data_IF_452018691363
#
_entry.id   IF_452018691363
#
_cell.length_a   1.000
_cell.length_b   1.000
_cell.length_c   1.000
_cell.angle_alpha   90.00
_cell.angle_beta   90.00
_cell.angle_gamma   90.00
#
_symmetry.space_group_name_H-M   'P 1'
#
loop_
_entity.id
_entity.type
_entity.pdbx_description
1 polymer ?
#
# COMPACT_ATOMS: atom_id res chain seq x y z
N UNK A 1 -36.55 -4.16 -14.58
CA UNK A 1 -35.77 -2.96 -14.11
C UNK A 1 -36.21 -2.16 -13.36
N UNK A 2 -36.29 -1.60 -12.14
CA UNK A 2 -36.70 -1.27 -11.13
C UNK A 2 -35.60 -0.52 -10.44
N UNK A 3 -34.62 -0.09 -10.83
CA UNK A 3 -33.24 0.24 -10.71
C UNK A 3 -33.29 2.09 -10.63
N UNK A 4 -32.89 2.55 -10.07
CA UNK A 4 -33.40 4.47 -10.40
C UNK A 4 -32.24 4.71 -11.79
N UNK A 5 -32.61 5.31 -12.68
CA UNK A 5 -31.94 5.39 -13.94
C UNK A 5 -31.12 6.72 -13.42
N UNK A 6 -31.14 7.48 -12.61
CA UNK A 6 -30.62 8.31 -12.39
C UNK A 6 -28.84 8.64 -11.96
N UNK A 7 -28.28 6.86 -12.16
CA UNK A 7 -27.04 7.02 -12.07
C UNK A 7 -26.28 6.78 -13.28
N UNK A 8 -25.71 7.62 -14.00
CA UNK A 8 -24.45 7.86 -14.94
C UNK A 8 -23.57 6.58 -15.20
N UNK A 9 -24.00 6.31 -16.47
CA UNK A 9 -22.90 4.62 -16.57
C UNK A 9 -21.33 5.55 -16.73
N UNK A 10 -19.77 4.72 -15.46
CA UNK A 10 -19.10 5.03 -15.46
C UNK A 10 -17.88 3.69 -15.59
N UNK A 11 -18.69 2.90 -15.88
CA UNK A 11 -17.87 1.57 -16.23
C UNK A 11 -18.30 1.13 -17.21
N UNK A 12 -17.90 0.52 -18.40
CA UNK A 12 -18.19 0.01 -20.00
C UNK A 12 -17.13 -0.42 -20.61
N UNK A 13 -16.90 -2.28 -20.20
CA UNK A 13 -16.10 -2.97 -20.47
C UNK A 13 -16.11 -4.16 -20.44
N UNK A 14 -15.87 -4.86 -21.76
CA UNK A 14 -15.40 -5.85 -21.68
C UNK A 14 -14.60 -6.74 -21.20
N UNK A 15 -15.14 -8.02 -20.84
CA UNK A 15 -14.25 -9.19 -20.46
C UNK A 15 -14.52 -10.55 -20.58
N UNK A 16 -13.57 -11.22 -21.46
CA UNK A 16 -13.64 -12.27 -22.27
C UNK A 16 -14.92 -12.17 -22.98
N UNK A 17 -16.50 -13.01 -22.83
CA UNK A 17 -17.16 -12.99 -23.88
C UNK A 17 -18.31 -11.79 -23.13
N UNK A 18 -18.18 -11.12 -21.87
CA UNK A 18 -18.99 -10.34 -21.49
C UNK A 18 -18.61 -8.92 -21.47
N UNK A 19 -19.94 -7.88 -21.34
CA UNK A 19 -19.72 -6.88 -21.14
C UNK A 19 -20.17 -6.14 -19.56
N UNK A 20 -19.27 -5.79 -18.81
CA UNK A 20 -19.78 -4.83 -17.39
C UNK A 20 -19.95 -3.64 -17.83
N UNK A 21 -20.90 -3.28 -17.12
CA UNK A 21 -21.68 -2.11 -17.26
C UNK A 21 -21.84 -1.69 -15.81
N UNK A 22 -21.15 -0.47 -15.30
CA UNK A 22 -21.39 -0.31 -13.80
C UNK A 22 -21.74 1.01 -13.58
N UNK A 23 -22.11 1.41 -12.90
CA UNK A 23 -22.86 3.22 -12.02
C UNK A 23 -21.94 3.24 -10.93
N UNK A 24 -22.52 4.38 -10.36
CA UNK A 24 -21.77 4.28 -8.53
C UNK A 24 -21.95 3.23 -7.60
N UNK A 25 -23.55 2.17 -7.66
CA UNK A 25 -23.61 1.67 -6.68
C UNK A 25 -24.54 0.28 -7.37
N UNK A 26 -23.85 0.17 -8.63
CA UNK A 26 -24.84 -0.89 -9.26
C UNK A 26 -23.58 -1.42 -10.25
N UNK A 27 -23.59 -2.91 -10.08
CA UNK A 27 -22.80 -3.31 -11.66
C UNK A 27 -23.51 -4.41 -12.29
N UNK A 28 -23.98 -4.71 -13.20
CA UNK A 28 -24.16 -5.22 -14.51
C UNK A 28 -23.59 -6.02 -15.93
N UNK A 29 -23.79 -7.30 -15.96
CA UNK A 29 -22.87 -8.08 -16.81
C UNK A 29 -24.45 -8.16 -18.44
N UNK A 30 -23.88 -7.88 -19.44
CA UNK A 30 -24.53 -8.26 -20.67
C UNK A 30 -23.67 -9.38 -21.27
N UNK A 31 -24.27 -11.10 -21.72
CA UNK A 31 -23.76 -11.82 -22.25
C UNK A 31 -24.22 -12.03 -24.00
N UNK A 32 -24.47 -11.22 -24.35
CA UNK A 32 -25.52 -10.87 -26.01
C UNK A 32 -27.05 -11.47 -25.80
N UNK A 33 -27.06 -12.00 -24.57
CA UNK A 33 -28.83 -12.46 -24.51
C UNK A 33 -29.84 -11.75 -23.53
N UNK A 34 -28.67 -11.68 -22.14
CA UNK A 34 -29.11 -11.31 -21.46
C UNK A 34 -28.27 -10.28 -20.53
N UNK A 35 -28.87 -9.13 -19.70
CA UNK A 35 -28.69 -8.03 -18.79
C UNK A 35 -28.79 -8.65 -17.34
N UNK A 36 -27.62 -8.94 -16.52
CA UNK A 36 -28.22 -9.44 -15.37
C UNK A 36 -27.85 -8.12 -14.26
N UNK A 37 -28.04 -7.61 -13.57
CA UNK A 37 -27.80 -7.03 -12.30
C UNK A 37 -27.56 -7.57 -11.73
N UNK A 38 -26.49 -7.04 -11.02
CA UNK A 38 -25.79 -7.54 -9.56
C UNK A 38 -26.52 -7.44 -7.92
N UNK A 39 -27.44 -6.31 -8.40
CA UNK A 39 -27.55 -5.39 -7.05
C UNK A 39 -26.89 -5.52 -5.87
N UNK A 40 -25.88 -5.09 -5.29
CA UNK A 40 -24.80 -5.33 -4.55
C UNK A 40 -24.86 -4.43 -4.00
N UNK A 41 -25.18 -2.94 -4.28
CA UNK A 41 -24.72 -1.96 -3.63
C UNK A 41 -23.32 -1.53 -4.07
N UNK A 42 -22.64 -2.15 -5.12
CA UNK A 42 -21.60 -2.08 -5.09
C UNK A 42 -21.42 -1.64 -7.21
N UNK A 43 -20.38 -0.75 -7.60
CA UNK A 43 -20.59 0.12 -8.56
C UNK A 43 -18.66 0.75 -8.70
N UNK A 44 -18.74 1.29 -9.69
CA UNK A 44 -17.35 2.32 -10.12
C UNK A 44 -18.02 3.68 -9.85
N UNK A 45 -17.22 4.41 -9.20
CA UNK A 45 -17.96 5.47 -8.65
C UNK A 45 -16.72 6.55 -9.78
N UNK A 46 -15.65 5.80 -10.31
CA UNK A 46 -15.27 7.31 -11.26
C UNK A 46 -15.04 6.63 -12.90
N UNK A 47 -14.99 7.30 -13.47
CA UNK A 47 -15.02 7.46 -14.96
C UNK A 47 -13.59 6.85 -15.91
N UNK A 48 -12.72 7.25 -14.64
CA UNK A 48 -11.18 6.28 -14.96
C UNK A 48 -10.85 5.44 -14.09
N UNK A 49 -11.56 5.08 -13.01
CA UNK A 49 -11.27 4.54 -11.73
C UNK A 49 -11.87 2.38 -12.30
N UNK A 50 -11.20 2.26 -13.55
CA UNK A 50 -11.02 0.92 -13.47
C UNK A 50 -10.15 0.47 -14.78
N UNK A 51 -9.57 -0.50 -14.65
CA UNK A 51 -8.55 -1.02 -15.24
C UNK A 51 -8.57 -2.61 -15.76
N UNK A 52 -8.50 -2.89 -16.95
CA UNK A 52 -8.26 -4.95 -17.50
C UNK A 52 -6.46 -4.75 -16.96
N UNK A 53 -6.58 -5.63 -16.27
CA UNK A 53 -5.69 -6.93 -15.90
C UNK A 53 -5.49 -8.74 -16.18
N UNK A 54 -4.55 -9.50 -16.70
CA UNK A 54 -4.82 -10.77 -17.10
C UNK A 54 -6.09 -11.64 -16.47
N UNK A 55 -7.04 -10.68 -17.84
CA UNK A 55 -8.00 -11.68 -17.85
C UNK A 55 -9.19 -10.82 -16.79
N UNK A 56 -8.61 -9.87 -15.80
CA UNK A 56 -9.62 -9.32 -15.12
C UNK A 56 -9.74 -8.01 -15.17
N UNK A 57 -11.10 -7.17 -14.66
CA UNK A 57 -11.56 -6.28 -13.94
C UNK A 57 -11.05 -5.61 -12.99
N UNK A 58 -10.43 -4.47 -12.65
CA UNK A 58 -10.41 -4.06 -11.56
C UNK A 58 -10.82 -2.63 -11.88
N UNK A 59 -11.54 -2.16 -10.34
CA UNK A 59 -12.73 -1.22 -10.14
C UNK A 59 -12.49 -0.03 -8.75
N UNK A 60 -12.30 0.79 -9.16
CA UNK A 60 -13.11 1.41 -7.62
C UNK A 60 -14.11 1.24 -7.23
N UNK A 61 -14.70 1.48 -6.22
CA UNK A 61 -16.29 1.71 -5.40
C UNK A 61 -15.94 2.71 -4.49
N UNK A 62 -16.80 3.01 -3.76
CA UNK A 62 -16.98 3.87 -2.10
C UNK A 62 -16.25 2.79 -1.27
N UNK A 63 -16.52 1.29 -1.23
CA UNK A 63 -16.47 0.45 -0.33
C UNK A 63 -15.08 0.07 -0.27
N UNK A 64 -14.76 0.04 -1.89
CA UNK A 64 -13.13 -0.43 -1.89
C UNK A 64 -12.48 -0.83 -3.80
N UNK A 65 -11.44 -1.15 -3.53
CA UNK A 65 -10.85 -2.05 -4.88
C UNK A 65 -11.51 -2.89 -4.97
N UNK A 66 -12.02 -3.77 -6.18
CA UNK A 66 -13.33 -4.55 -6.70
C UNK A 66 -12.48 -5.45 -7.62
N UNK A 67 -11.93 -6.62 -7.57
CA UNK A 67 -12.04 -7.40 -8.99
C UNK A 67 -12.54 -8.47 -9.55
N UNK A 68 -12.99 -8.42 -10.36
CA UNK A 68 -13.85 -9.32 -11.67
C UNK A 68 -13.44 -10.40 -12.64
N UNK A 69 -13.82 -11.27 -12.88
CA UNK A 69 -13.40 -11.75 -14.50
C UNK A 69 -14.83 -12.21 -15.01
N UNK A 70 -15.89 -11.32 -14.79
CA UNK A 70 -17.12 -11.49 -15.46
C UNK A 70 -18.20 -11.77 -14.85
N UNK A 71 -17.99 -12.24 -13.46
CA UNK A 71 -18.94 -12.79 -11.77
C UNK A 71 -18.82 -11.87 -11.30
N UNK A 72 -19.08 -12.65 -9.92
CA UNK A 72 -19.56 -11.66 -9.03
C UNK A 72 -18.26 -10.74 -8.20
N UNK A 73 -17.74 -9.34 -8.16
CA UNK A 73 -17.21 -8.71 -7.83
C UNK A 73 -16.51 -9.24 -5.90
N UNK A 74 -14.82 -9.13 -6.06
CA UNK A 74 -14.31 -9.52 -4.98
C UNK A 74 -13.37 -8.09 -4.67
N UNK A 75 -13.91 -8.00 -3.12
CA UNK A 75 -13.02 -6.79 -2.42
C UNK A 75 -11.43 -7.39 -2.14
N UNK A 76 -10.43 -6.17 -3.33
CA UNK A 76 -8.98 -6.88 -3.13
C UNK A 76 -8.21 -5.93 -2.06
N UNK A 77 -8.93 -4.95 -1.47
CA UNK A 77 -8.28 -3.47 -0.95
C UNK A 77 -8.48 -3.82 0.69
N UNK A 78 -8.74 -5.13 0.91
CA UNK A 78 -8.98 -4.97 2.66
C UNK A 78 -7.80 -4.75 3.26
N UNK A 79 -6.59 -4.82 3.20
CA UNK A 79 -5.38 -4.73 3.66
C UNK A 79 -5.11 -3.19 3.99
N UNK A 80 -5.64 -2.35 2.89
CA UNK A 80 -5.28 -1.06 2.45
C UNK A 80 -6.77 0.14 2.76
N UNK A 81 -7.76 -0.76 3.65
CA UNK A 81 -9.27 -0.45 3.97
C UNK A 81 -9.17 1.07 4.68
N UNK A 82 -8.04 1.33 5.39
CA UNK A 82 -7.99 2.86 5.87
C UNK A 82 -7.46 3.82 4.97
N UNK A 83 -7.06 3.92 4.11
CA UNK A 83 -6.49 4.48 2.78
C UNK A 83 -7.70 4.91 2.06
N UNK A 84 -8.53 3.67 1.81
CA UNK A 84 -10.35 4.33 1.17
C UNK A 84 -10.90 5.20 2.04
N UNK A 85 -11.48 4.22 3.27
CA UNK A 85 -11.74 5.08 3.79
C UNK A 85 -11.39 6.46 4.27
N UNK A 86 -10.49 6.81 4.76
CA UNK A 86 -9.67 8.13 4.99
C UNK A 86 -9.75 8.79 3.37
N UNK A 87 -10.10 8.87 2.51
CA UNK A 87 -10.26 9.05 1.24
C UNK A 87 -11.30 10.21 1.22
N UNK A 88 -11.34 11.35 0.61
CA UNK A 88 -12.33 11.85 0.49
C UNK A 88 -13.23 11.74 -0.79
N UNK A 89 -15.08 11.72 -0.58
CA UNK A 89 -15.68 10.73 -1.35
C UNK A 89 -15.51 11.82 -3.15
N UNK A 90 -15.28 13.08 -3.03
CA UNK A 90 -14.58 13.33 -4.46
C UNK A 90 -13.36 12.91 -4.84
N UNK A 91 -12.20 12.44 -3.77
CA UNK A 91 -11.14 12.03 -4.12
C UNK A 91 -11.52 10.53 -5.08
N UNK A 92 -12.60 9.86 -4.41
CA UNK A 92 -12.69 8.48 -5.00
C UNK A 92 -13.37 8.57 -6.51
N UNK A 93 -14.32 9.40 -6.21
CA UNK A 93 -15.00 9.74 -7.76
C UNK A 93 -14.00 10.70 -8.68
N UNK A 94 -13.21 11.27 -8.29
CA UNK A 94 -11.86 11.18 -9.16
C UNK A 94 -10.97 10.53 -9.62
N UNK A 95 -11.06 9.20 -9.40
CA UNK A 95 -9.62 8.42 -9.09
C UNK A 95 -9.57 7.44 -10.39
N UNK A 96 -8.05 7.29 -10.42
CA UNK A 96 -8.00 6.96 -12.07
C UNK A 96 -7.08 5.65 -11.55
N UNK A 97 -7.41 4.56 -12.35
CA UNK A 97 -6.69 2.97 -12.07
C UNK A 97 -5.45 3.39 -13.43
N UNK A 98 -4.55 2.72 -13.71
CA UNK A 98 -3.48 2.21 -14.52
C UNK A 98 -3.31 1.37 -14.37
N UNK A 99 -2.46 0.82 -15.77
CA UNK A 99 -1.41 -1.10 -15.00
C UNK A 99 -0.16 -1.07 -15.95
N UNK A 100 0.83 -1.07 -14.88
CA UNK A 100 2.84 -1.07 -15.60
C UNK A 100 2.84 -2.87 -15.35
N UNK A 101 3.01 -3.17 -15.83
CA UNK A 101 3.26 -4.83 -15.73
C UNK A 101 2.63 -5.54 -15.12
N UNK A 102 3.15 -6.09 -13.72
CA UNK A 102 2.21 -6.95 -13.00
C UNK A 102 1.31 -6.16 -11.80
N UNK A 103 1.27 -4.77 -11.75
CA UNK A 103 0.98 -4.19 -11.22
C UNK A 103 -0.15 -3.38 -11.63
N UNK A 104 -1.29 -2.87 -10.55
CA UNK A 104 -2.21 -1.96 -11.11
C UNK A 104 -2.09 -0.93 -9.91
N UNK A 105 -2.64 0.51 -10.75
CA UNK A 105 -2.22 1.15 -9.59
C UNK A 105 -3.69 2.47 -9.64
N UNK A 106 -4.01 3.16 -8.76
CA UNK A 106 -5.15 3.06 -8.00
C UNK A 106 -4.63 4.50 -7.52
N UNK A 107 -5.26 5.99 -8.03
CA UNK A 107 -4.98 7.49 -7.93
C UNK A 107 -6.84 7.63 -6.92
N UNK A 108 -6.39 8.00 -5.53
CA UNK A 108 -7.39 8.05 -4.68
C UNK A 108 -7.43 9.26 -4.22
N UNK A 109 -6.36 10.31 -4.52
CA UNK A 109 -6.29 11.53 -3.75
C UNK A 109 -5.86 11.64 -2.42
N UNK A 110 -6.78 13.22 -1.98
CA UNK A 110 -6.05 13.17 -0.17
C UNK A 110 -6.52 11.97 0.92
N UNK A 111 -5.84 11.35 1.23
CA UNK A 111 -6.22 10.54 2.45
C UNK A 111 -5.86 11.36 3.66
N UNK A 112 -6.76 11.26 4.82
CA UNK A 112 -6.60 11.73 6.13
C UNK A 112 -7.15 10.32 7.04
N UNK A 113 -5.95 9.57 7.36
CA UNK A 113 -5.53 8.71 8.46
C UNK A 113 -6.13 9.28 10.10
N UNK A 114 -6.59 8.14 10.61
CA UNK A 114 -7.88 8.17 11.81
C UNK A 114 -6.82 7.29 13.50
N UNK A 115 -7.15 7.90 13.83
CA UNK A 115 -6.07 7.17 15.19
C UNK A 115 -7.27 6.30 15.54
N UNK A 116 -7.58 5.24 16.73
CA UNK A 116 -8.39 4.67 16.89
C UNK A 116 -9.73 4.82 18.10
N UNK A 117 -9.00 6.13 18.21
CA UNK A 117 -10.24 7.52 19.24
C UNK A 117 -10.45 8.22 18.04
N UNK A 118 -10.65 7.97 16.90
CA UNK A 118 -11.43 8.81 16.12
C UNK A 118 -10.51 10.38 15.91
N UNK A 119 -9.24 10.59 16.65
CA UNK A 119 -8.32 11.94 16.30
C UNK A 119 -7.60 11.78 14.89
N UNK A 120 -6.95 12.54 14.54
CA UNK A 120 -6.52 12.84 13.36
C UNK A 120 -5.13 11.72 13.43
N UNK A 121 -4.38 11.20 12.67
CA UNK A 121 -3.17 10.82 12.77
C UNK A 121 -2.52 11.62 11.75
N UNK A 122 -2.60 11.96 10.70
CA UNK A 122 -1.69 12.41 9.30
C UNK A 122 -2.68 12.20 8.13
N UNK A 123 -2.62 13.59 7.66
CA UNK A 123 -2.79 13.25 6.31
C UNK A 123 -2.07 13.29 5.17
N UNK A 124 -2.17 12.23 4.06
CA UNK A 124 -1.67 12.25 2.90
C UNK A 124 -1.92 12.79 1.54
N UNK A 125 -1.06 13.72 1.24
CA UNK A 125 -1.42 14.25 -0.15
C UNK A 125 -1.43 13.73 -1.32
N UNK A 126 -2.27 13.22 -2.35
CA UNK A 126 -1.99 12.84 -3.83
C UNK A 126 -1.78 11.30 -4.00
N UNK A 127 -2.42 10.12 -3.12
CA UNK A 127 -2.35 9.30 -2.61
C UNK A 127 -2.69 7.80 -3.90
N UNK A 128 -1.31 7.18 -4.51
CA UNK A 128 -1.39 6.59 -5.16
C UNK A 128 -1.03 4.85 -4.68
N UNK A 129 -2.39 3.93 -4.63
CA UNK A 129 -2.29 2.89 -4.25
C UNK A 129 -1.66 1.54 -5.67
N UNK A 130 -0.64 1.08 -5.38
CA UNK A 130 -0.35 0.36 -6.24
C UNK A 130 -0.83 -1.19 -5.67
N UNK A 131 -1.49 -2.06 -6.48
CA UNK A 131 -1.49 -3.62 -6.00
C UNK A 131 -0.56 -4.76 -6.84
N UNK A 132 0.36 -4.90 -6.41
CA UNK A 132 1.05 -6.42 -6.99
C UNK A 132 0.15 -7.65 -7.64
N UNK A 133 -0.26 -7.90 -8.93
CA UNK A 133 -0.52 -9.17 -8.63
C UNK A 133 -0.18 -10.43 -8.85
N UNK A 134 1.13 -10.05 -8.68
CA UNK A 134 2.08 -11.85 -8.83
C UNK A 134 1.81 -11.97 -7.22
N UNK A 135 2.63 -11.44 -6.56
CA UNK A 135 2.27 -11.09 -4.52
C UNK A 135 1.43 -11.13 -4.25
N UNK A 136 0.12 -10.61 -4.39
CA UNK A 136 -0.98 -9.94 -4.16
C UNK A 136 -0.99 -9.16 -2.57
N UNK A 137 0.01 -7.97 -2.76
CA UNK A 137 0.77 -7.19 -2.01
C UNK A 137 0.52 -5.54 -2.39
N UNK A 138 0.17 -4.72 -1.06
CA UNK A 138 0.04 -3.56 -1.70
C UNK A 138 1.42 -2.34 -1.61
N UNK A 139 1.31 -1.48 -1.94
CA UNK A 139 2.45 -0.67 -1.58
C UNK A 139 2.02 1.23 -1.96
N UNK A 140 1.96 2.14 -1.18
CA UNK A 140 1.48 3.18 -1.02
C UNK A 140 2.25 4.41 -1.59
N UNK A 141 2.18 5.21 -2.45
CA UNK A 141 2.86 6.40 -2.90
C UNK A 141 2.07 7.19 -2.64
N UNK A 142 2.56 8.39 -2.49
CA UNK A 142 2.17 10.02 -2.07
C UNK A 142 3.04 10.95 -2.85
N UNK A 143 1.96 12.43 -3.07
CA UNK A 143 2.54 13.41 -4.07
C UNK A 143 2.55 12.83 -5.27
N UNK A 144 1.92 11.92 -5.88
CA UNK A 144 1.41 11.73 -7.13
C UNK A 144 0.08 12.03 -7.88
N UNK A 145 0.15 13.24 -8.51
CA UNK A 145 -1.30 14.26 -8.69
C UNK A 145 -1.53 13.26 -9.96
N UNK A 146 -2.18 12.15 -9.94
CA UNK A 146 -2.45 12.01 -10.94
C UNK A 146 -4.68 11.64 -11.49
N UNK A 147 -4.66 11.81 -12.55
CA UNK A 147 -5.68 12.34 -12.96
C UNK A 147 -6.50 11.09 -13.66
N UNK A 148 -5.81 10.76 -14.57
CA UNK A 148 -5.69 9.80 -15.39
C UNK A 148 -3.93 8.97 -15.61
N UNK A 149 -4.15 7.90 -16.08
CA UNK A 149 -3.54 6.62 -16.58
C UNK A 149 -3.26 6.53 -17.78
N UNK A 150 -1.91 6.55 -18.58
CA UNK A 150 -2.30 5.77 -19.97
C UNK A 150 -0.62 5.17 -19.74
N UNK A 151 -1.05 3.82 -20.86
CA UNK A 151 -0.26 2.72 -20.93
C UNK A 151 0.52 2.86 -22.16
N UNK A 152 2.25 3.70 -22.30
CA UNK A 152 2.62 3.94 -23.50
C UNK A 152 3.21 2.73 -23.47
N UNK A 153 3.58 2.31 -25.14
CA UNK A 153 4.63 0.83 -25.89
C UNK A 153 5.25 1.97 -26.79
N UNK A 154 7.18 1.86 -26.14
CA UNK A 154 7.91 2.61 -27.05
C UNK A 154 7.46 1.98 -28.22
N UNK A 155 8.52 2.34 -29.37
CA UNK A 155 9.56 1.46 -30.43
C UNK A 155 10.23 0.17 -29.74
N UNK A 156 10.65 0.36 -28.93
CA UNK A 156 11.51 -0.87 -28.43
C UNK A 156 10.75 -1.62 -27.15
N UNK A 157 9.74 -1.80 -27.27
CA UNK A 157 8.74 -2.61 -26.77
C UNK A 157 8.77 -1.94 -25.08
N UNK A 158 9.46 -0.77 -24.31
CA UNK A 158 9.26 -0.83 -23.44
C UNK A 158 7.87 -0.25 -22.83
N UNK A 159 7.16 -0.93 -21.99
CA UNK A 159 5.99 -0.66 -21.57
C UNK A 159 6.01 0.38 -20.21
N UNK A 160 5.77 1.73 -20.41
CA UNK A 160 5.92 3.07 -19.41
C UNK A 160 4.30 2.88 -19.35
N UNK A 161 4.01 3.59 -17.99
CA UNK A 161 3.01 3.85 -17.09
C UNK A 161 3.05 5.30 -17.29
N UNK A 162 2.32 6.15 -18.00
CA UNK A 162 1.89 7.50 -18.20
C UNK A 162 1.06 7.95 -17.33
N UNK A 163 0.83 9.26 -16.38
CA UNK A 163 -0.29 10.08 -15.48
C UNK A 163 -0.31 11.36 -16.41
N UNK A 164 -1.45 11.81 -16.24
CA UNK A 164 -2.06 13.14 -16.55
C UNK A 164 -2.09 13.69 -14.93
N UNK A 165 -1.49 15.04 -14.86
CA UNK A 165 -1.12 16.06 -13.75
C UNK A 165 -2.34 16.94 -13.55
N UNK A 166 -2.58 17.99 -12.49
CA UNK A 166 -2.98 18.93 -13.02
C UNK A 166 -1.81 19.84 -12.39
N UNK A 167 -0.48 19.46 -12.55
CA UNK A 167 0.36 20.59 -12.19
C UNK A 167 0.70 21.41 -13.75
N UNK A 168 1.27 22.35 -14.07
CA UNK A 168 1.16 22.99 -15.34
C UNK A 168 2.50 23.19 -15.75
N UNK A 169 3.58 22.79 -15.14
CA UNK A 169 5.10 23.09 -15.18
C UNK A 169 4.88 21.51 -15.98
N UNK A 170 4.11 20.45 -16.21
CA UNK A 170 4.87 19.00 -16.49
C UNK A 170 3.17 18.17 -16.40
N UNK A 171 2.52 18.23 -17.37
CA UNK A 171 1.10 17.63 -17.53
C UNK A 171 1.14 16.53 -17.93
N UNK A 172 2.16 15.71 -18.19
CA UNK A 172 2.27 14.78 -18.79
C UNK A 172 3.90 13.63 -18.18
N UNK A 173 3.78 13.00 -16.67
CA UNK A 173 4.86 11.79 -16.32
C UNK A 173 4.79 10.85 -16.71
N UNK A 174 5.91 10.19 -16.21
CA UNK A 174 6.23 8.54 -16.01
C UNK A 174 6.13 7.87 -15.24
N UNK A 175 5.50 7.60 -14.43
CA UNK A 175 5.36 6.90 -12.86
C UNK A 175 6.94 5.25 -12.97
N UNK A 176 7.01 5.88 -12.07
CA UNK A 176 8.15 4.70 -11.53
C UNK A 176 9.67 4.52 -12.60
N UNK A 177 10.08 6.02 -12.96
CA UNK A 177 11.18 5.94 -14.02
C UNK A 177 12.17 7.12 -13.07
N UNK A 178 13.25 6.80 -13.27
CA UNK A 178 14.60 7.44 -12.68
C UNK A 178 14.33 6.88 -10.96
N UNK A 179 15.61 7.98 -10.47
CA UNK A 179 15.52 7.55 -8.75
C UNK A 179 15.53 9.04 -8.12
N UNK A 180 14.52 9.94 -8.44
CA UNK A 180 14.13 11.05 -7.88
C UNK A 180 12.76 11.73 -8.41
N UNK A 181 11.81 12.21 -7.46
CA UNK A 181 10.94 12.75 -8.08
C UNK A 181 10.67 14.33 -8.67
N UNK A 182 10.89 14.55 -10.04
CA UNK A 182 10.96 15.52 -10.60
C UNK A 182 12.15 16.41 -9.82
N UNK A 183 13.39 15.11 -9.58
CA UNK A 183 14.61 16.28 -8.85
C UNK A 183 14.45 16.61 -7.42
N UNK A 184 13.39 15.74 -6.86
CA UNK A 184 13.37 15.82 -5.04
C UNK A 184 13.97 14.65 -4.82
N UNK A 185 14.17 14.17 -3.63
CA UNK A 185 14.27 13.32 -2.87
C UNK A 185 13.26 12.43 -2.55
N UNK A 186 13.38 10.83 -3.03
CA UNK A 186 11.97 10.03 -2.57
C UNK A 186 11.66 9.34 -1.41
N UNK A 187 11.27 9.97 -0.21
CA UNK A 187 11.26 9.54 1.20
C UNK A 187 10.48 7.99 0.98
N UNK A 188 10.96 7.21 1.61
CA UNK A 188 10.24 5.89 2.05
C UNK A 188 10.02 5.74 3.22
N UNK A 189 8.81 5.00 3.31
CA UNK A 189 8.72 4.15 4.65
C UNK A 189 8.30 3.11 4.89
N UNK A 190 8.89 1.50 5.40
CA UNK A 190 8.34 0.37 5.19
C UNK A 190 7.99 0.14 6.95
N UNK A 191 6.62 -0.11 7.17
CA UNK A 191 5.92 -0.62 8.37
C UNK A 191 5.87 -2.03 8.28
N UNK A 192 6.46 -2.58 9.56
CA UNK A 192 5.78 -4.44 9.35
C UNK A 192 4.78 -4.50 10.53
N UNK A 193 3.89 -5.37 10.01
CA UNK A 193 2.87 -5.63 10.75
C UNK A 193 3.48 -6.12 12.07
N UNK A 194 2.60 -6.41 12.95
CA UNK A 194 2.50 -6.80 14.52
C UNK A 194 3.38 -8.22 14.34
N UNK A 195 4.70 -8.62 14.61
CA UNK A 195 5.63 -9.49 14.72
C UNK A 195 5.46 -10.07 16.32
N UNK A 196 4.70 -11.48 16.22
CA UNK A 196 4.70 -12.00 17.63
C UNK A 196 5.97 -12.62 17.25
N UNK A 197 6.64 -13.21 18.46
CA UNK A 197 8.31 -13.23 19.04
C UNK A 197 7.50 -15.10 19.32
N UNK A 198 6.32 -15.57 20.05
CA UNK A 198 6.37 -16.43 20.05
C UNK A 198 5.37 -17.40 19.40
N UNK A 199 5.22 -18.42 19.28
CA UNK A 199 4.09 -19.22 18.73
C UNK A 199 3.11 -18.68 19.86
N UNK A 200 3.63 -19.04 21.28
CA UNK A 200 2.32 -19.00 22.25
C UNK A 200 2.23 -17.72 22.97
N UNK A 201 1.53 -16.77 22.49
CA UNK A 201 1.34 -15.45 22.80
C UNK A 201 1.47 -15.19 23.81
N UNK A 202 1.79 -15.79 24.92
CA UNK A 202 1.93 -15.47 26.67
C UNK A 202 3.66 -15.62 27.18
N UNK A 203 4.16 -16.27 25.82
CA UNK A 203 6.15 -15.99 26.34
C UNK A 203 6.57 -14.91 25.48
N UNK A 204 7.10 -14.25 26.66
CA UNK A 204 7.61 -12.90 26.71
C UNK A 204 9.20 -13.24 26.00
N UNK A 205 9.43 -12.60 24.97
CA UNK A 205 11.25 -12.72 24.38
C UNK A 205 12.22 -11.56 24.29
N UNK A 206 13.57 -11.49 24.65
CA UNK A 206 14.25 -10.60 24.69
C UNK A 206 14.53 -9.96 23.33
N UNK A 207 14.74 -9.11 22.79
CA UNK A 207 14.86 -8.34 21.41
C UNK A 207 16.19 -7.94 21.66
N UNK A 208 17.24 -8.24 20.27
CA UNK A 208 18.32 -7.46 20.49
C UNK A 208 18.54 -6.38 19.70
N UNK A 209 18.84 -7.19 18.59
CA UNK A 209 18.65 -6.34 17.03
C UNK A 209 17.84 -6.67 15.65
N UNK A 210 17.57 -5.53 15.06
CA UNK A 210 17.27 -5.29 13.55
C UNK A 210 18.78 -5.04 12.60
N UNK A 211 18.41 -5.50 11.89
CA UNK A 211 19.20 -6.18 10.95
C UNK A 211 19.13 -5.89 9.41
N UNK A 212 19.21 -5.00 8.67
CA UNK A 212 18.84 -4.34 7.65
C UNK A 212 20.16 -4.36 6.42
N UNK A 213 19.32 -5.45 5.46
CA UNK A 213 20.72 -5.52 4.27
C UNK A 213 20.46 -5.09 2.94
N UNK A 214 21.16 -3.50 2.63
CA UNK A 214 21.01 -2.73 1.78
C UNK A 214 22.08 -2.73 0.99
N UNK A 215 21.71 -2.43 -0.60
CA UNK A 215 22.88 -2.37 -1.75
C UNK A 215 23.30 -0.89 -1.81
N UNK A 216 22.50 0.02 -1.39
CA UNK A 216 22.79 1.74 -0.90
C UNK A 216 22.01 1.99 -0.40
N UNK A 217 21.95 2.59 0.68
CA UNK A 217 21.52 3.60 1.72
C UNK A 217 22.56 3.95 2.89
N UNK A 218 22.74 5.28 3.06
CA UNK A 218 23.41 6.00 4.04
C UNK A 218 22.81 6.54 5.69
N UNK A 219 21.56 6.74 5.26
CA UNK A 219 20.79 7.49 6.13
C UNK A 219 19.07 6.39 6.88
N UNK A 220 19.56 5.12 6.66
CA UNK A 220 18.34 4.62 7.37
C UNK A 220 18.38 4.71 8.45
N UNK A 221 17.17 5.17 8.23
CA UNK A 221 16.34 5.34 10.15
C UNK A 221 15.41 4.21 10.78
N UNK A 222 15.84 3.56 11.81
CA UNK A 222 14.77 2.00 12.14
C UNK A 222 14.13 2.81 13.22
N UNK A 223 12.59 2.22 13.69
CA UNK A 223 12.10 2.61 15.12
C UNK A 223 11.44 1.17 15.45
N UNK A 224 11.53 1.15 16.39
CA UNK A 224 10.68 0.62 17.18
C UNK A 224 9.50 0.20 17.89
N UNK A 225 8.58 -0.40 17.71
CA UNK A 225 7.31 -0.57 18.76
C UNK A 225 7.31 -1.83 19.65
N UNK A 226 7.46 -1.53 20.90
CA UNK A 226 7.62 -3.10 21.35
C UNK A 226 5.81 -3.37 21.99
N UNK A 227 4.88 -4.19 21.95
CA UNK A 227 3.99 -4.70 22.71
C UNK A 227 2.47 -3.32 22.76
N UNK A 228 2.88 -3.14 21.18
CA UNK A 228 2.15 -1.94 20.84
C UNK A 228 2.19 0.04 20.96
N UNK A 229 3.23 -0.33 22.12
CA UNK A 229 3.91 1.32 22.90
C UNK A 229 4.18 2.04 21.40
N UNK A 230 4.19 3.50 21.97
CA UNK A 230 4.50 4.26 20.81
C UNK A 230 6.21 4.12 19.99
N UNK A 231 6.37 4.26 18.92
CA UNK A 231 7.31 4.16 18.36
C UNK A 231 8.74 4.88 18.89
N UNK A 232 9.71 4.50 18.85
CA UNK A 232 11.03 4.81 19.45
C UNK A 232 12.26 4.38 18.27
N UNK A 233 13.15 5.47 17.91
CA UNK A 233 13.82 5.21 17.09
C UNK A 233 14.99 4.31 17.82
N UNK A 234 15.90 3.77 16.94
CA UNK A 234 16.94 3.02 17.29
C UNK A 234 17.98 3.39 16.92
N UNK A 235 19.24 3.28 17.40
CA UNK A 235 20.54 4.10 17.11
C UNK A 235 21.08 2.35 15.99
N UNK A 236 22.24 2.44 15.41
CA UNK A 236 22.69 1.54 14.73
C UNK A 236 24.38 1.98 13.80
N UNK A 237 24.90 1.00 13.84
CA UNK A 237 26.00 0.89 13.22
C UNK A 237 25.74 -0.25 11.51
N UNK A 238 26.40 1.09 10.60
CA UNK A 238 26.88 0.73 9.02
C UNK A 238 28.00 -0.29 9.58
N UNK A 239 27.85 -1.19 9.14
CA UNK A 239 28.97 -2.65 8.17
C UNK A 239 28.75 -2.69 6.75
N UNK A 240 29.51 -3.50 6.78
CA UNK A 240 29.50 -3.64 4.55
C UNK A 240 28.16 -4.38 4.03
N UNK A 241 27.74 -4.27 3.71
CA UNK A 241 26.42 -4.36 3.03
C UNK A 241 25.13 -4.56 3.94
N UNK A 242 25.35 -4.42 5.29
CA UNK A 242 24.64 -4.16 6.09
C UNK A 242 24.48 -3.29 7.43
N UNK A 243 23.29 -3.06 7.15
CA UNK A 243 23.12 -1.90 9.23
C UNK A 243 22.74 -2.69 10.16
N UNK A 244 23.24 -2.54 11.31
CA UNK A 244 22.45 -3.23 12.51
C UNK A 244 22.13 -2.51 13.61
N UNK A 245 21.15 -2.81 13.84
CA UNK A 245 20.26 -1.16 14.52
C UNK A 245 19.99 -2.62 16.29
N UNK A 246 20.58 -1.56 17.20
CA UNK A 246 20.74 -2.92 18.54
C UNK A 246 19.50 -1.69 19.07
N UNK A 247 18.95 -3.07 19.57
CA UNK A 247 17.61 -2.50 19.78
C UNK A 247 17.77 -2.35 22.15
N UNK A 248 17.41 -1.12 22.66
CA UNK A 248 17.76 -0.61 23.40
C UNK A 248 16.33 -0.30 24.17
N UNK A 249 16.41 -0.33 25.62
CA UNK A 249 15.36 0.16 25.91
C UNK A 249 14.89 1.63 25.89
N UNK A 250 13.96 2.13 26.39
CA UNK A 250 13.29 3.88 25.56
C UNK A 250 14.36 4.65 26.65
N UNK A 251 15.23 4.09 27.85
CA UNK A 251 15.60 4.83 28.35
C UNK A 251 17.26 4.89 28.06
N UNK A 252 17.56 4.30 27.30
CA UNK A 252 18.81 4.39 26.64
C UNK A 252 20.06 3.50 27.30
N UNK A 253 19.18 2.36 28.39
CA UNK A 253 20.17 1.28 29.23
C UNK A 253 20.60 0.49 27.84
N UNK A 254 21.65 0.00 27.84
CA UNK A 254 21.90 -0.70 26.80
C UNK A 254 22.57 -2.12 27.44
N UNK A 255 22.15 -2.19 29.28
CA UNK A 255 22.55 -3.23 30.05
C UNK A 255 21.93 -4.68 29.69
N UNK A 256 20.49 -4.25 29.94
CA UNK A 256 19.60 -5.05 29.32
C UNK A 256 18.92 -5.27 28.03
N UNK A 257 18.95 -6.04 26.87
CA UNK A 257 18.00 -6.40 25.97
C UNK A 257 16.52 -5.85 26.62
N UNK A 258 15.34 -5.22 25.85
CA UNK A 258 13.65 -4.97 26.09
C UNK A 258 13.46 -6.34 26.17
N UNK A 259 12.12 -6.46 26.40
CA UNK A 259 11.71 -7.32 27.02
C UNK A 259 10.27 -7.41 26.08
N UNK A 260 9.42 -8.27 25.13
CA UNK A 260 8.43 -7.77 24.63
C UNK A 260 7.38 -9.16 24.02
N UNK A 261 6.23 -9.20 23.86
CA UNK A 261 5.50 -10.55 23.44
C UNK A 261 5.58 -9.99 21.78
N UNK A 262 5.51 -8.73 21.24
CA UNK A 262 5.22 -8.00 19.77
C UNK A 262 6.03 -7.08 19.60
N UNK A 263 6.22 -7.02 18.50
CA UNK A 263 7.19 -6.24 17.72
C UNK A 263 6.93 -5.79 16.69
N UNK A 264 6.88 -4.26 16.06
CA UNK A 264 6.88 -3.54 15.06
C UNK A 264 8.07 -3.27 14.77
N UNK A 265 8.42 -2.74 13.41
CA UNK A 265 9.60 -2.66 13.06
C UNK A 265 8.95 -1.44 11.75
N UNK A 266 9.67 -0.24 11.93
CA UNK A 266 9.90 0.97 10.66
C UNK A 266 10.87 1.18 10.51
N UNK A 267 10.97 1.41 9.35
CA UNK A 267 12.04 1.36 8.43
C UNK A 267 12.22 3.07 7.75
N UNK A 268 13.30 3.74 7.45
CA UNK A 268 12.68 5.30 6.81
C UNK A 268 13.73 5.33 6.28
N UNK A 269 14.35 5.99 5.05
CA UNK A 269 15.05 6.74 4.39
C UNK A 269 14.80 7.87 3.76
N UNK A 270 15.37 9.00 4.21
CA UNK A 270 15.12 10.12 3.88
C UNK A 270 16.65 10.44 2.68
N UNK A 271 17.31 9.85 2.10
CA UNK A 271 18.69 10.06 1.33
C UNK A 271 18.34 10.37 -0.17
N UNK A 272 19.11 11.21 -0.83
CA UNK A 272 19.42 11.36 -2.31
C UNK A 272 19.41 10.06 -3.24
N UNK A 273 19.70 8.73 -2.44
CA UNK A 273 20.29 8.11 -2.89
C UNK A 273 18.84 6.82 -3.76
N UNK A 274 19.27 6.11 -4.49
CA UNK A 274 18.12 4.90 -3.96
C UNK A 274 18.80 4.15 -3.40
N UNK A 275 17.63 3.77 -2.30
CA UNK A 275 17.86 2.59 -1.37
C UNK A 275 17.32 1.16 -1.89
N UNK A 276 18.21 0.40 -1.71
CA UNK A 276 17.42 -0.84 -2.22
C UNK A 276 17.70 -2.08 -1.14
N UNK A 277 16.87 -2.34 -0.17
CA UNK A 277 16.49 -3.11 0.82
C UNK A 277 16.70 -4.41 0.05
N UNK A 278 17.61 -5.05 0.48
CA UNK A 278 17.40 -6.78 0.14
C UNK A 278 16.59 -7.69 1.42
N UNK A 279 16.98 -7.56 2.53
CA UNK A 279 16.42 -8.28 3.49
C UNK A 279 16.60 -7.23 5.21
N UNK A 280 15.56 -7.57 5.77
CA UNK A 280 15.40 -6.99 6.83
C UNK A 280 15.29 -8.53 7.93
N UNK A 281 16.25 -8.17 9.28
CA UNK A 281 16.33 -9.64 10.17
C UNK A 281 15.83 -9.27 11.23
N UNK A 282 15.17 -9.80 12.43
CA UNK A 282 15.33 -10.01 14.10
C UNK A 282 15.59 -10.99 14.88
N UNK A 283 16.56 -10.22 15.54
CA UNK A 283 17.78 -11.09 16.42
C UNK A 283 16.79 -11.44 17.64
N UNK A 284 16.54 -12.18 18.36
CA UNK A 284 15.41 -12.43 19.57
C UNK A 284 15.89 -14.11 20.26
N UNK A 285 15.53 -13.67 21.49
CA UNK A 285 15.73 -15.22 22.50
C UNK A 285 14.38 -15.04 23.29
N UNK A 286 13.63 -16.32 23.16
CA UNK A 286 12.61 -16.67 24.00
C UNK A 286 13.00 -17.01 25.33
N UNK A 287 12.24 -16.51 26.21
CA UNK A 287 12.71 -16.43 28.05
C UNK A 287 12.46 -18.06 28.19
N UNK A 288 12.76 -19.22 28.03
CA UNK A 288 12.31 -20.15 29.21
C UNK A 288 12.41 -20.07 30.84
N UNK A 289 11.26 -20.16 31.06
CA UNK A 289 10.56 -19.94 32.43
C UNK A 289 11.12 -20.66 33.21
N UNK A 290 12.22 -21.40 33.03
CA UNK A 290 12.69 -22.45 33.89
C UNK A 290 14.11 -21.59 34.41
N UNK A 291 14.32 -20.47 34.14
CA UNK A 291 15.55 -19.75 34.79
C UNK A 291 15.22 -19.04 35.84
N UNK A 292 13.91 -18.80 35.90
CA UNK A 292 13.55 -18.04 37.08
C UNK A 292 13.74 -18.23 38.69
N UNK A 293 14.11 -20.19 38.58
CA UNK A 293 13.88 -20.67 40.12
C UNK A 293 15.15 -20.76 40.59
N UNK A 294 16.38 -20.43 40.02
CA UNK A 294 17.67 -20.56 40.63
C UNK A 294 18.46 -19.33 40.53
N UNK A 295 18.03 -18.69 41.91
CA UNK A 295 18.53 -17.74 43.19
C UNK A 295 17.64 -17.89 44.79
#
# INVERSE_FOLDING_TARGET
>A
LGGNMDSRIKLFETIGNVLMIGTNDNLAIWDDYKLQSFDLGIGCVSDNGYVKALGSLFFIGYDGIFQTSGGLPKLISAKVEKYIDGATKAGLEAAAMGKKGNSIFCSIGTVTLYNPDGSEDMTLSDVVLEYNLRIQAWTIFTGIKATQFATYVSSDDVNSLQFASTETKYPIMELLTGETDNGKEIPFRIDSSNISLSKEFEKISYVHEVIIESERGSNIQCFVSLDREPFYEIEGTARKGATIMKITNKDGDHAKPPRCRTIKVSIRDFSKQLCKISRVALTYNSSNEEEQHRD
#
